data_IF_837126317196
#
_entry.id   IF_837126317196
#
_cell.length_a   1.000
_cell.length_b   1.000
_cell.length_c   1.000
_cell.angle_alpha   90.00
_cell.angle_beta   90.00
_cell.angle_gamma   90.00
#
_symmetry.space_group_name_H-M   'P 1'
#
loop_
_entity.id
_entity.type
_entity.pdbx_description
1 polymer ?
#
# COMPACT_ATOMS: atom_id res chain seq x y z
N UNK A 1 20.08 -16.53 -7.19
CA UNK A 1 19.43 -16.45 -5.95
C UNK A 1 17.86 -15.47 -5.75
N UNK A 2 17.21 -15.95 -5.38
CA UNK A 2 15.68 -14.76 -4.51
C UNK A 2 15.99 -13.93 -3.87
N UNK A 3 16.04 -13.08 -3.34
CA UNK A 3 16.28 -12.08 -2.27
C UNK A 3 15.63 -12.61 -1.39
N UNK A 4 16.32 -12.18 -0.23
CA UNK A 4 16.06 -12.55 1.13
C UNK A 4 15.27 -11.73 1.62
N UNK A 5 13.90 -11.35 3.02
CA UNK A 5 13.67 -10.85 3.52
C UNK A 5 14.13 -9.78 4.15
N UNK A 6 15.37 -9.83 4.89
CA UNK A 6 16.57 -8.94 5.43
C UNK A 6 16.97 -8.29 4.51
N UNK A 7 17.23 -8.46 3.11
CA UNK A 7 17.60 -7.39 2.02
C UNK A 7 16.51 -6.90 1.44
N UNK A 8 14.94 -6.79 1.69
CA UNK A 8 13.81 -6.20 1.71
C UNK A 8 13.42 -5.24 2.83
N UNK A 9 14.02 -5.80 4.08
CA UNK A 9 13.92 -5.09 5.38
C UNK A 9 15.04 -3.63 5.39
N UNK A 10 16.04 -4.54 4.54
CA UNK A 10 17.24 -3.31 4.65
C UNK A 10 16.93 -2.14 3.60
N UNK A 11 16.04 -2.69 2.64
CA UNK A 11 15.88 -2.01 1.45
C UNK A 11 15.20 -0.83 2.26
N UNK A 12 14.05 -0.85 2.43
CA UNK A 12 12.90 -0.43 2.84
C UNK A 12 13.21 0.65 4.40
N UNK A 13 14.44 0.39 5.35
CA UNK A 13 14.45 0.99 6.45
C UNK A 13 15.43 2.40 5.56
N UNK A 14 16.39 2.05 4.65
CA UNK A 14 17.11 3.21 3.90
C UNK A 14 16.50 3.60 3.51
N UNK A 15 15.30 3.37 2.51
CA UNK A 15 14.55 4.07 1.93
C UNK A 15 12.93 3.67 2.38
N UNK A 16 12.60 5.00 3.59
CA UNK A 16 11.32 4.89 4.06
C UNK A 16 10.26 5.13 2.82
N UNK A 17 9.40 4.42 2.19
CA UNK A 17 8.02 4.77 1.53
C UNK A 17 7.78 6.45 1.64
N UNK A 18 7.77 7.24 0.18
CA UNK A 18 7.12 8.58 0.84
C UNK A 18 7.78 9.84 2.02
N UNK A 19 9.28 9.51 2.62
CA UNK A 19 9.57 10.25 3.11
C UNK A 19 10.00 11.71 2.65
N UNK A 20 10.42 11.37 1.20
CA UNK A 20 10.81 12.75 0.37
C UNK A 20 8.92 13.71 -0.06
N UNK A 21 8.09 13.20 0.19
CA UNK A 21 7.21 13.95 -0.39
C UNK A 21 7.06 14.92 0.47
N UNK A 22 7.71 15.88 0.99
CA UNK A 22 7.80 17.00 1.92
C UNK A 22 9.06 17.85 1.90
N UNK A 23 9.34 19.25 2.03
CA UNK A 23 10.29 19.46 2.23
C UNK A 23 10.25 20.15 3.65
N UNK A 24 9.42 19.65 4.27
CA UNK A 24 9.55 20.51 6.06
C UNK A 24 10.12 19.71 6.81
N UNK A 25 10.23 19.95 7.98
CA UNK A 25 11.00 18.96 9.17
C UNK A 25 10.10 18.21 9.36
N UNK A 26 10.58 17.04 9.35
CA UNK A 26 10.17 15.62 9.59
C UNK A 26 9.97 15.48 11.26
N UNK A 27 8.33 15.10 11.23
CA UNK A 27 7.76 14.68 12.21
C UNK A 27 6.54 16.25 13.05
N UNK A 28 6.95 17.28 12.06
CA UNK A 28 5.74 18.29 12.01
C UNK A 28 4.38 17.53 11.23
N UNK A 29 3.65 18.42 11.95
CA UNK A 29 2.01 17.93 10.98
C UNK A 29 2.59 18.60 9.84
N UNK A 30 3.01 19.94 9.62
CA UNK A 30 2.83 20.41 7.88
C UNK A 30 3.88 19.14 7.09
N UNK A 31 4.83 18.48 8.08
CA UNK A 31 5.44 17.48 6.79
C UNK A 31 4.62 16.30 6.70
N UNK A 32 3.39 15.92 7.59
CA UNK A 32 2.51 15.09 7.15
C UNK A 32 1.58 15.03 6.44
N UNK A 33 1.08 16.10 6.85
CA UNK A 33 0.06 17.08 5.49
C UNK A 33 0.38 17.43 4.11
N UNK A 34 1.83 17.45 4.07
CA UNK A 34 2.28 17.36 2.50
C UNK A 34 2.61 15.99 1.95
N UNK A 35 2.94 15.33 2.46
CA UNK A 35 3.41 13.50 2.36
C UNK A 35 1.94 12.85 2.25
N UNK A 36 0.89 13.80 2.63
CA UNK A 36 -0.49 12.51 2.41
C UNK A 36 -0.82 13.87 1.49
N UNK A 37 -1.38 15.12 0.91
CA UNK A 37 -1.79 15.36 0.01
C UNK A 37 -0.90 14.84 -1.25
N UNK A 38 0.31 14.93 -1.42
CA UNK A 38 0.94 14.18 -2.36
C UNK A 38 0.66 12.69 -2.51
N UNK A 39 0.50 11.87 -2.03
CA UNK A 39 0.20 10.57 -1.87
C UNK A 39 -1.09 10.53 -2.65
N UNK A 40 -2.40 11.35 -1.94
CA UNK A 40 -3.68 10.89 -2.16
C UNK A 40 -3.86 11.92 -3.36
N UNK A 41 -3.33 12.55 -3.98
CA UNK A 41 -2.98 13.92 -5.38
C UNK A 41 -2.29 12.46 -6.47
N UNK A 42 -1.74 11.75 -5.91
CA UNK A 42 -1.07 10.69 -6.99
C UNK A 42 -1.59 9.49 -6.99
N UNK A 43 -2.20 8.79 -5.94
CA UNK A 43 -2.99 7.70 -6.12
C UNK A 43 -4.27 8.14 -5.69
N UNK A 44 -5.50 8.59 -6.09
CA UNK A 44 -6.86 9.25 -5.50
C UNK A 44 -8.09 7.90 -5.39
N UNK A 45 -7.21 6.99 -5.78
CA UNK A 45 -7.85 5.69 -5.70
C UNK A 45 -8.19 5.18 -4.40
N UNK A 46 -6.95 5.47 -3.42
CA UNK A 46 -6.56 4.69 -2.38
C UNK A 46 -7.83 5.54 -1.02
N UNK A 47 -8.44 6.91 -1.70
CA UNK A 47 -9.46 7.05 -0.85
C UNK A 47 -10.78 6.37 -1.11
N UNK A 48 -11.11 5.68 -2.14
CA UNK A 48 -12.37 5.20 -2.57
C UNK A 48 -12.15 3.76 -1.83
N UNK A 49 -10.96 3.40 -2.34
CA UNK A 49 -10.83 1.79 -1.70
C UNK A 49 -10.55 1.60 -0.17
N UNK A 50 -10.10 2.75 0.34
CA UNK A 50 -10.01 2.35 2.28
C UNK A 50 -11.50 2.79 2.77
N UNK A 51 -12.48 3.30 2.11
CA UNK A 51 -13.83 3.48 2.87
C UNK A 51 -13.73 4.10 4.30
N UNK A 52 -12.43 5.34 4.74
CA UNK A 52 -12.16 5.27 5.79
C UNK A 52 -13.17 5.05 7.17
N UNK A 53 -14.61 6.23 6.51
CA UNK A 53 -15.52 6.43 7.40
C UNK A 53 -16.56 4.94 7.76
N UNK A 54 -16.38 3.76 7.08
CA UNK A 54 -17.24 2.84 7.11
C UNK A 54 -16.63 1.89 8.20
N UNK A 55 -15.48 2.45 9.41
CA UNK A 55 -14.33 1.66 9.54
C UNK A 55 -14.70 2.35 11.26
N UNK A 56 -15.52 2.90 11.52
CA UNK A 56 -15.56 4.46 12.77
C UNK A 56 -15.91 2.89 13.98
N UNK A 57 -15.20 2.87 14.90
CA UNK A 57 -15.78 2.16 15.70
C UNK A 57 -15.14 0.36 15.57
N UNK A 58 -14.52 -0.03 14.62
CA UNK A 58 -14.44 -1.04 14.09
C UNK A 58 -12.54 -1.44 14.47
N UNK A 59 -12.25 -2.66 14.76
CA UNK A 59 -10.95 -3.09 14.32
C UNK A 59 -10.29 -3.14 13.01
N UNK A 60 -9.16 -2.41 13.16
CA UNK A 60 -8.18 -2.14 11.25
C UNK A 60 -7.48 -2.33 11.89
N UNK A 61 -6.44 -3.76 11.43
CA UNK A 61 -5.25 -4.24 11.22
C UNK A 61 -4.68 -3.30 9.55
N UNK A 62 -3.87 -2.89 9.46
CA UNK A 62 -3.04 -2.29 8.88
C UNK A 62 -1.42 -3.07 8.47
N UNK A 63 -1.08 -4.16 7.63
CA UNK A 63 0.44 -4.76 7.45
C UNK A 63 0.86 -4.25 5.98
N UNK A 64 2.37 -3.42 6.97
CA UNK A 64 3.11 -2.56 6.06
C UNK A 64 2.58 -1.08 6.47
N UNK A 65 2.40 -0.79 7.67
CA UNK A 65 1.91 0.78 7.46
C UNK A 65 2.54 2.32 7.25
N UNK A 66 3.95 1.69 6.47
CA UNK A 66 4.66 2.64 6.27
C UNK A 66 4.70 3.91 6.90
N UNK A 67 4.64 5.28 6.59
CA UNK A 67 4.90 6.64 7.50
C UNK A 67 3.39 7.21 8.25
N UNK A 68 2.84 5.83 8.39
CA UNK A 68 1.13 6.34 9.02
C UNK A 68 0.10 6.58 8.03
N UNK A 69 0.30 7.28 7.21
CA UNK A 69 -0.20 8.04 5.94
C UNK A 69 -1.70 7.65 5.68
N UNK A 70 -1.99 6.19 5.41
CA UNK A 70 -3.47 5.58 5.19
C UNK A 70 -3.76 5.30 7.10
N UNK A 71 -3.34 4.75 8.09
CA UNK A 71 -3.47 4.17 9.00
C UNK A 71 -3.98 5.37 9.82
N UNK A 72 -3.42 6.64 9.97
CA UNK A 72 -3.68 8.09 10.33
C UNK A 72 -5.23 8.44 10.26
N UNK A 73 -5.78 8.32 9.30
CA UNK A 73 -7.20 8.87 8.31
C UNK A 73 -7.81 7.72 8.98
N UNK A 74 -7.33 6.30 8.81
CA UNK A 74 -8.45 5.21 9.45
C UNK A 74 -8.78 5.54 11.10
N UNK A 75 -7.40 5.98 11.79
CA UNK A 75 -7.68 6.55 13.47
C UNK A 75 -8.20 7.88 13.75
N UNK A 76 -8.22 9.03 12.85
CA UNK A 76 -8.95 9.95 12.60
C UNK A 76 -10.66 9.75 12.20
N UNK A 77 -11.01 8.98 11.50
CA UNK A 77 -12.03 8.46 11.32
C UNK A 77 -13.14 7.71 12.55
N UNK A 78 -12.24 7.43 13.45
CA UNK A 78 -12.31 6.42 14.76
C UNK A 78 -12.18 4.89 14.68
N UNK A 79 -11.76 4.53 13.87
CA UNK A 79 -11.09 3.02 14.21
C UNK A 79 -10.27 2.95 15.27
N UNK A 80 -10.45 1.78 15.44
CA UNK A 80 -9.14 1.45 16.86
C UNK A 80 -8.11 0.57 16.16
N UNK A 81 -7.12 1.31 15.31
CA UNK A 81 -5.89 1.21 14.59
C UNK A 81 -4.91 0.13 15.49
N UNK A 82 -4.59 -0.95 14.69
CA UNK A 82 -3.00 -1.39 14.76
C UNK A 82 -2.26 -1.29 13.57
N UNK A 83 -1.21 -1.35 13.76
CA UNK A 83 -0.15 -1.11 12.17
C UNK A 83 1.09 -1.83 12.42
N UNK A 84 1.13 -2.66 11.78
CA UNK A 84 2.41 -3.50 11.68
C UNK A 84 3.34 -2.94 10.38
N UNK A 85 5.15 -2.75 10.75
CA UNK A 85 5.79 -2.00 9.75
C UNK A 85 7.28 -3.46 9.78
N UNK A 86 8.00 -3.57 8.88
CA UNK A 86 8.99 -4.30 8.63
C UNK A 86 10.19 -3.62 8.60
N UNK A 87 9.97 -2.22 8.56
CA UNK A 87 11.04 -1.12 8.84
C UNK A 87 11.09 -0.20 10.49
N UNK A 88 12.11 -0.69 10.99
CA UNK A 88 12.27 0.41 12.12
C UNK A 88 11.53 1.90 11.75
N UNK A 89 12.30 2.34 10.53
CA UNK A 89 12.70 4.24 10.35
C UNK A 89 11.25 4.16 10.52
N UNK A 90 10.25 3.57 9.44
CA UNK A 90 8.84 4.15 8.98
C UNK A 90 8.27 3.64 10.20
N UNK A 91 8.11 2.84 10.95
CA UNK A 91 7.47 2.51 12.03
C UNK A 91 7.67 3.83 13.02
N UNK A 92 9.14 3.83 13.64
CA UNK A 92 8.93 5.51 14.22
C UNK A 92 8.79 6.45 13.68
N UNK A 93 8.44 6.85 12.50
CA UNK A 93 7.84 8.07 11.82
C UNK A 93 6.26 7.85 12.01
N UNK A 94 5.91 6.51 11.81
CA UNK A 94 4.08 6.12 11.92
C UNK A 94 3.80 6.87 13.06
N UNK A 95 4.37 6.01 14.25
CA UNK A 95 4.32 6.56 15.66
C UNK A 95 4.22 7.75 15.97
N UNK A 96 5.38 8.65 15.30
CA UNK A 96 5.22 10.49 15.20
C UNK A 96 4.26 11.04 14.76
N UNK A 97 3.98 10.29 13.97
CA UNK A 97 2.69 10.87 13.01
C UNK A 97 1.23 10.95 14.52
N UNK A 98 1.12 9.90 14.37
CA UNK A 98 -0.03 9.17 15.43
C UNK A 98 0.15 10.60 16.96
N UNK A 99 1.40 10.84 17.34
CA UNK A 99 1.80 11.60 18.21
C UNK A 99 0.48 12.83 17.97
N UNK A 100 1.79 13.58 17.26
CA UNK A 100 1.35 15.43 16.31
C UNK A 100 0.14 15.21 16.34
N UNK A 101 -0.87 14.15 15.58
CA UNK A 101 -1.93 14.43 15.51
C UNK A 101 -3.01 14.17 16.67
N UNK A 102 -2.61 13.80 18.01
CA UNK A 102 -3.32 13.73 19.28
C UNK A 102 -4.18 12.15 18.74
N UNK A 103 -3.83 11.18 18.00
CA UNK A 103 -4.76 9.57 17.48
C UNK A 103 -3.39 8.91 18.76
N UNK A 104 -4.44 7.62 18.92
CA UNK A 104 -3.72 6.40 19.18
C UNK A 104 -3.96 5.67 18.45
N UNK A 105 -3.06 4.46 18.57
CA UNK A 105 -2.83 3.20 17.74
C UNK A 105 -1.92 2.18 18.02
N UNK A 106 -1.95 1.14 17.73
CA UNK A 106 -1.22 0.04 18.24
C UNK A 106 0.10 0.12 17.33
N UNK A 107 1.32 -0.18 17.24
CA UNK A 107 2.37 -0.52 16.49
C UNK A 107 3.30 -1.66 16.95
N UNK A 108 3.51 -2.27 15.69
CA UNK A 108 4.44 -3.78 16.17
C UNK A 108 5.22 -3.50 15.03
N UNK A 109 6.67 -4.17 15.46
CA UNK A 109 7.86 -4.35 14.39
C UNK A 109 8.44 -5.47 13.98
N UNK A 110 8.07 -6.15 13.23
CA UNK A 110 8.29 -7.36 12.76
C UNK A 110 7.50 -7.54 10.94
N UNK A 111 8.60 -8.94 10.70
CA UNK A 111 7.75 -9.53 9.36
C UNK A 111 6.18 -10.54 9.14
N UNK A 112 5.89 -9.79 8.50
CA UNK A 112 4.43 -10.09 8.06
C UNK A 112 4.30 -11.65 7.86
N UNK A 113 5.20 -12.18 7.19
CA UNK A 113 5.77 -13.74 7.30
C UNK A 113 5.34 -14.86 8.60
N UNK A 114 5.48 -13.63 9.96
CA UNK A 114 5.63 -14.44 11.03
C UNK A 114 4.21 -13.76 12.05
N UNK A 115 3.83 -12.68 11.47
CA UNK A 115 2.84 -12.40 11.99
C UNK A 115 2.60 -12.33 13.46
N UNK A 116 1.77 -13.59 13.60
CA UNK A 116 1.30 -14.60 14.64
C UNK A 116 2.42 -14.80 15.86
N UNK A 117 3.64 -14.04 15.58
CA UNK A 117 4.77 -14.52 16.54
C UNK A 117 4.75 -12.77 17.39
N UNK A 118 4.78 -12.07 16.80
CA UNK A 118 4.42 -10.63 17.86
C UNK A 118 3.38 -9.76 17.66
N UNK A 119 2.64 -9.96 16.92
CA UNK A 119 0.86 -9.71 17.47
C UNK A 119 0.24 -10.49 17.66
N UNK A 120 -0.50 -10.45 18.95
CA UNK A 120 -1.62 -11.03 19.44
C UNK A 120 -2.53 -11.14 18.79
N UNK A 121 -3.22 -12.39 18.61
CA UNK A 121 -4.56 -13.13 18.24
C UNK A 121 -5.72 -12.48 18.27
N UNK A 122 -5.95 -11.42 17.79
CA UNK A 122 -7.16 -10.71 17.98
C UNK A 122 -8.39 -10.38 16.06
N UNK A 123 -9.59 -10.61 16.49
CA UNK A 123 -10.28 -10.74 14.92
C UNK A 123 -10.48 -9.14 14.90
N UNK A 124 -10.19 -8.91 13.62
CA UNK A 124 -10.35 -7.38 13.16
C UNK A 124 -10.96 -7.46 12.05
N UNK A 125 -12.10 -6.21 12.20
CA UNK A 125 -13.66 -6.10 10.99
C UNK A 125 -12.63 -6.03 9.36
N UNK A 126 -11.44 -5.25 9.55
CA UNK A 126 -10.78 -4.87 8.35
C UNK A 126 -9.34 -5.24 8.44
N UNK A 127 -9.02 -5.99 7.48
CA UNK A 127 -7.27 -6.15 7.60
C UNK A 127 -6.85 -5.46 6.10
N UNK A 128 -6.34 -4.74 5.80
CA UNK A 128 -5.69 -3.76 5.07
C UNK A 128 -3.87 -3.91 4.74
N UNK A 129 -4.01 -3.92 3.17
CA UNK A 129 -2.82 -3.98 3.15
C UNK A 129 -2.53 -3.28 1.87
N UNK A 130 -1.65 -1.98 1.79
CA UNK A 130 -1.06 -1.58 0.56
C UNK A 130 -0.04 -1.46 0.21
N UNK A 131 0.94 -1.98 -1.11
CA UNK A 131 1.91 -1.63 -1.67
C UNK A 131 2.91 -2.69 -1.24
N UNK A 132 2.60 -3.77 -0.24
CA UNK A 132 3.35 -4.25 0.72
C UNK A 132 3.62 -5.89 0.16
N UNK A 133 2.68 -6.56 0.36
CA UNK A 133 2.68 -8.25 -0.02
C UNK A 133 3.73 -8.97 -1.37
N UNK A 134 3.39 -7.47 -2.17
CA UNK A 134 4.20 -7.84 -2.81
C UNK A 134 5.47 -7.85 -3.08
N UNK A 135 6.15 -7.25 -2.41
CA UNK A 135 7.84 -7.21 -1.82
C UNK A 135 8.71 -8.44 -1.42
N UNK A 136 7.21 -9.13 -0.37
CA UNK A 136 7.51 -10.10 0.43
C UNK A 136 8.36 -11.17 -0.60
N UNK A 137 9.41 -12.18 -0.11
CA UNK A 137 9.96 -13.22 -0.78
C UNK A 137 8.51 -14.65 -0.68
N UNK A 138 8.15 -14.54 0.41
CA UNK A 138 6.54 -15.72 0.83
C UNK A 138 5.71 -15.05 0.85
N UNK A 139 5.02 -14.11 -0.36
CA UNK A 139 3.46 -13.73 -0.03
C UNK A 139 2.12 -14.55 0.27
N UNK A 140 2.62 -16.07 -0.13
CA UNK A 140 1.58 -17.04 0.65
C UNK A 140 1.98 -16.85 2.24
N UNK A 141 2.41 -16.52 2.35
CA UNK A 141 2.69 -16.73 4.48
C UNK A 141 2.00 -15.76 4.87
N UNK A 142 2.32 -14.32 4.23
CA UNK A 142 1.79 -13.38 4.33
C UNK A 142 0.56 -13.77 4.54
N UNK A 143 -0.21 -13.85 3.22
CA UNK A 143 -1.59 -14.34 3.56
C UNK A 143 -1.87 -15.24 4.20
N UNK A 144 -1.46 -16.21 4.38
CA UNK A 144 -1.84 -17.27 5.58
C UNK A 144 -1.83 -17.23 7.06
N UNK A 145 -1.10 -16.02 7.72
CA UNK A 145 -0.72 -15.64 8.70
C UNK A 145 -1.98 -14.42 8.89
N UNK A 146 -2.62 -13.84 7.86
CA UNK A 146 -3.77 -13.03 7.97
C UNK A 146 -4.83 -13.70 8.42
N UNK A 147 -5.51 -14.77 7.90
CA UNK A 147 -6.54 -15.66 8.01
C UNK A 147 -6.47 -15.88 9.63
N UNK A 148 -5.65 -16.23 10.43
CA UNK A 148 -5.62 -15.93 11.78
C UNK A 148 -6.24 -14.92 12.71
N UNK A 149 -6.11 -13.65 12.00
CA UNK A 149 -7.17 -12.32 12.23
C UNK A 149 -8.55 -12.09 12.00
N UNK A 150 -8.77 -12.97 11.30
CA UNK A 150 -10.03 -12.90 10.32
C UNK A 150 -11.26 -14.04 10.88
N UNK A 151 -12.73 -13.73 11.14
CA UNK A 151 -13.85 -14.52 10.64
C UNK A 151 -14.61 -13.94 9.45
N UNK A 152 -15.97 -14.77 9.71
CA UNK A 152 -16.91 -14.79 8.49
C UNK A 152 -17.33 -13.11 8.11
N UNK A 153 -17.51 -12.42 9.10
CA UNK A 153 -17.10 -11.29 8.78
C UNK A 153 -16.15 -9.81 8.47
N UNK A 154 -14.95 -10.12 8.68
CA UNK A 154 -13.94 -9.77 8.50
C UNK A 154 -14.19 -9.90 7.46
N UNK A 155 -13.14 -8.51 6.40
CA UNK A 155 -13.31 -7.73 5.26
C UNK A 155 -11.78 -7.84 5.01
N UNK A 156 -10.86 -8.55 3.91
CA UNK A 156 -9.51 -8.01 3.87
C UNK A 156 -9.65 -7.31 2.27
N UNK A 157 -8.58 -6.25 2.50
CA UNK A 157 -8.23 -5.45 1.44
C UNK A 157 -7.29 -5.09 1.30
N UNK A 158 -6.40 -5.69 -0.06
CA UNK A 158 -5.41 -6.13 -0.62
C UNK A 158 -4.79 -4.97 -1.89
N UNK A 159 -3.61 -4.68 -1.87
CA UNK A 159 -3.31 -3.71 -3.41
C UNK A 159 -2.26 -4.66 -3.72
N UNK A 160 -1.83 -5.00 -4.86
CA UNK A 160 -1.04 -5.96 -5.35
C UNK A 160 -0.59 -5.21 -6.88
N UNK A 161 0.80 -5.21 -7.25
CA UNK A 161 1.08 -5.03 -8.62
C UNK A 161 0.11 -5.70 -9.28
N UNK A 162 0.01 -5.11 -10.78
CA UNK A 162 -0.22 -5.81 -11.63
C UNK A 162 0.54 -5.97 -12.86
N UNK A 163 0.49 -7.68 -13.12
CA UNK A 163 1.18 -7.54 -14.64
C UNK A 163 0.83 -7.19 -15.93
N UNK A 164 -0.51 -7.50 -16.01
CA UNK A 164 -1.17 -6.95 -17.06
C UNK A 164 -1.27 -5.28 -17.05
N UNK A 165 -0.75 -4.18 -17.09
CA UNK A 165 -0.71 -3.28 -17.32
C UNK A 165 0.23 -2.48 -17.54
N UNK A 166 -0.14 -1.25 -18.04
CA UNK A 166 0.76 -0.50 -18.63
C UNK A 166 2.06 0.25 -18.08
N UNK A 167 2.11 0.10 -16.89
CA UNK A 167 3.47 0.31 -16.36
C UNK A 167 4.37 -0.77 -16.52
N UNK A 168 3.90 -2.26 -16.01
CA UNK A 168 4.39 -3.29 -16.43
C UNK A 168 4.99 -3.33 -17.81
N UNK A 169 4.32 -2.92 -18.67
CA UNK A 169 4.47 -3.05 -20.33
C UNK A 169 5.44 -1.96 -20.59
N UNK A 170 5.51 -0.91 -19.60
CA UNK A 170 6.58 0.24 -20.50
C UNK A 170 8.22 -0.05 -18.88
N UNK A 171 8.24 -1.14 -18.11
CA UNK A 171 9.37 -1.39 -17.42
C UNK A 171 10.03 -2.83 -18.43
N UNK A 172 9.30 -3.32 -18.86
CA UNK A 172 9.66 -4.87 -19.64
C UNK A 172 10.19 -3.91 -21.21
N UNK A 173 9.62 -3.34 -21.63
CA UNK A 173 10.05 -2.14 -22.85
C UNK A 173 11.55 -1.25 -22.46
N UNK A 174 11.80 -1.24 -20.50
CA UNK A 174 13.07 -0.67 -20.16
C UNK A 174 12.61 1.50 -20.35
N UNK A 175 11.29 1.48 -20.77
CA UNK A 175 10.77 2.93 -21.21
C UNK A 175 10.53 3.42 -19.94
N UNK A 176 10.34 2.55 -18.53
CA UNK A 176 9.67 3.37 -17.37
C UNK A 176 10.66 2.85 -16.17
N UNK A 177 10.55 3.16 -15.19
CA UNK A 177 11.34 2.83 -14.15
C UNK A 177 10.10 3.42 -12.40
N UNK A 178 9.86 2.47 -12.21
CA UNK A 178 8.56 2.83 -10.96
C UNK A 178 9.80 3.20 -9.77
N UNK A 179 9.46 4.25 -9.08
CA UNK A 179 10.35 4.80 -8.06
C UNK A 179 10.73 3.94 -7.12
N UNK A 180 9.82 3.46 -6.59
CA UNK A 180 9.58 2.44 -5.49
C UNK A 180 9.92 1.06 -5.32
N UNK A 181 10.39 0.85 -7.16
CA UNK A 181 11.12 -0.54 -7.81
C UNK A 181 12.15 -0.41 -7.68
N UNK A 182 13.25 1.00 -7.86
CA UNK A 182 14.12 0.76 -8.37
C UNK A 182 15.33 0.35 -7.31
N UNK A 183 15.62 -0.65 -7.55
CA UNK A 183 16.76 -1.16 -6.83
C UNK A 183 16.11 -2.27 -5.59
N UNK A 184 14.97 -1.91 -5.55
CA UNK A 184 14.38 -2.58 -4.92
C UNK A 184 14.39 -4.35 -4.99
N UNK A 185 14.62 -5.05 -3.74
CA UNK A 185 14.98 -6.61 -4.08
C UNK A 185 13.81 -7.70 -4.51
N UNK A 186 12.55 -6.96 -4.20
CA UNK A 186 11.66 -7.96 -5.03
C UNK A 186 10.23 -7.18 -5.18
N UNK A 187 9.74 -6.83 -6.18
CA UNK A 187 8.37 -6.87 -6.82
C UNK A 187 7.84 -7.83 -7.83
N UNK A 188 6.71 -8.27 -7.15
CA UNK A 188 6.30 -9.30 -7.70
C UNK A 188 5.00 -8.43 -8.53
N UNK A 189 4.36 -9.18 -9.51
CA UNK A 189 3.58 -8.87 -10.26
C UNK A 189 2.41 -9.91 -10.37
N UNK A 190 1.31 -9.49 -10.57
CA UNK A 190 0.29 -10.65 -10.65
C UNK A 190 -0.87 -10.39 -11.52
N UNK A 191 -1.38 -11.30 -12.38
CA UNK A 191 -2.64 -11.69 -13.30
C UNK A 191 -3.83 -11.55 -12.34
N UNK A 192 -4.61 -11.21 -12.50
CA UNK A 192 -6.06 -11.79 -11.69
C UNK A 192 -6.19 -13.03 -11.31
N UNK A 193 -6.02 -13.92 -12.21
CA UNK A 193 -5.94 -15.33 -12.05
C UNK A 193 -4.35 -15.86 -10.91
N UNK A 194 -3.47 -15.10 -10.77
CA UNK A 194 -2.46 -15.45 -9.74
C UNK A 194 -3.04 -14.77 -8.50
N UNK A 195 -3.60 -13.60 -8.74
CA UNK A 195 -4.19 -13.10 -7.27
C UNK A 195 -5.43 -14.06 -6.11
N UNK A 196 -6.41 -14.79 -7.44
CA UNK A 196 -7.25 -16.13 -6.53
C UNK A 196 -6.25 -17.15 -6.41
N UNK A 197 -5.54 -17.61 -7.01
CA UNK A 197 -4.16 -18.43 -6.20
C UNK A 197 -4.14 -18.15 -5.19
N UNK A 198 -3.30 -17.12 -5.25
CA UNK A 198 -2.67 -16.52 -3.51
C UNK A 198 -4.24 -16.39 -2.88
N UNK A 199 -4.80 -16.32 -2.99
CA UNK A 199 -5.80 -16.17 -2.01
C UNK A 199 -6.78 -17.19 -2.25
N UNK A 200 -6.24 -18.62 -2.03
CA UNK A 200 -6.95 -19.99 -2.01
C UNK A 200 -7.26 -20.13 -0.32
N UNK A 201 -8.65 -20.37 -0.21
CA UNK A 201 -9.42 -20.25 0.87
C UNK A 201 -10.09 -18.71 1.25
N UNK A 202 -10.01 -18.12 0.51
CA UNK A 202 -10.82 -17.02 0.30
C UNK A 202 -11.79 -16.97 -0.51
N UNK A 203 -12.97 -16.01 -0.07
CA UNK A 203 -14.20 -15.68 -1.27
C UNK A 203 -13.55 -14.25 -1.68
N UNK A 204 -12.60 -13.84 -3.29
CA UNK A 204 -12.32 -12.88 -3.71
C UNK A 204 -14.11 -12.45 -3.79
N UNK A 205 -14.00 -10.85 -3.68
CA UNK A 205 -15.42 -10.12 -4.19
C UNK A 205 -15.44 -9.26 -5.26
N UNK A 206 -14.35 -8.81 -5.19
CA UNK A 206 -13.91 -7.86 -6.51
C UNK A 206 -11.92 -8.13 -6.44
N UNK A 207 -12.06 -7.51 -8.06
CA UNK A 207 -10.59 -6.96 -8.28
C UNK A 207 -10.68 -6.25 -9.77
N UNK A 208 -10.52 -4.70 -8.32
CA UNK A 208 -10.72 -3.70 -9.57
C UNK A 208 -9.14 -3.11 -9.68
N UNK A 209 -9.08 -3.14 -11.09
CA UNK A 209 -8.10 -2.18 -11.78
C UNK A 209 -7.80 -0.71 -11.53
N UNK A 210 -6.86 -0.49 -11.02
CA UNK A 210 -6.49 1.19 -11.05
C UNK A 210 -5.18 1.68 -11.34
N UNK A 211 -5.22 3.08 -11.59
CA UNK A 211 -3.77 4.10 -11.06
C UNK A 211 -3.11 3.67 -12.12
N UNK A 212 -2.87 4.59 -13.83
CA UNK A 212 -2.08 5.01 -14.21
C UNK A 212 -1.35 6.04 -13.57
N UNK A 213 0.46 6.06 -13.79
CA UNK A 213 1.15 7.21 -13.34
C UNK A 213 1.47 7.99 -14.70
N UNK A 214 0.72 9.24 -14.73
CA UNK A 214 0.95 10.25 -15.59
C UNK A 214 1.49 11.03 -15.52
N UNK A 215 2.53 11.05 -14.86
CA UNK A 215 3.59 12.36 -14.75
C UNK A 215 5.00 12.21 -14.94
N UNK A 216 5.76 12.52 -15.56
CA UNK A 216 7.11 12.65 -16.18
C UNK A 216 7.53 12.54 -14.45
N UNK A 217 8.60 11.21 -14.16
CA UNK A 217 9.29 10.81 -13.24
C UNK A 217 10.36 12.00 -12.38
N UNK A 218 10.86 12.64 -12.74
CA UNK A 218 11.89 13.54 -12.49
C UNK A 218 11.58 14.66 -12.00
N UNK A 219 10.48 15.36 -12.76
CA UNK A 219 9.37 16.68 -11.98
C UNK A 219 8.97 15.90 -11.18
N UNK A 220 8.13 15.23 -11.05
CA UNK A 220 7.67 14.50 -10.11
C UNK A 220 8.71 14.75 -8.38
N UNK A 221 9.39 13.84 -8.89
CA UNK A 221 10.29 13.83 -7.62
C UNK A 221 10.47 15.37 -6.96
N UNK A 222 10.74 16.08 -7.87
CA UNK A 222 10.99 17.58 -6.68
C UNK A 222 9.73 18.17 -6.64
N UNK A 223 8.44 17.61 -7.11
CA UNK A 223 7.14 17.97 -6.91
C UNK A 223 6.36 18.77 -7.68
N UNK A 224 6.92 18.55 -8.97
CA UNK A 224 5.93 19.22 -10.04
C UNK A 224 5.39 18.03 -10.89
N UNK A 225 4.17 18.18 -10.87
CA UNK A 225 3.06 17.66 -11.36
C UNK A 225 2.98 18.05 -13.49
N UNK A 226 4.23 17.20 -13.69
CA UNK A 226 3.97 17.47 -14.81
C UNK A 226 3.80 15.89 -16.16
N UNK A 227 2.56 16.22 -16.69
CA UNK A 227 2.17 14.99 -17.19
C UNK A 227 3.21 14.38 -18.82
N UNK A 228 3.40 13.55 -18.90
CA UNK A 228 3.76 13.15 -19.92
C UNK A 228 2.73 12.93 -21.27
N UNK A 229 3.05 14.21 -22.87
CA UNK A 229 2.27 14.61 -23.42
C UNK A 229 1.34 13.90 -24.14
N UNK A 230 1.45 12.37 -23.81
CA UNK A 230 0.49 11.27 -24.49
C UNK A 230 -0.66 11.08 -23.55
N UNK A 231 -0.48 11.74 -22.23
CA UNK A 231 -1.84 11.37 -21.03
C UNK A 231 -2.16 13.15 -21.32
N UNK A 232 -1.37 14.04 -21.36
CA UNK A 232 -1.96 15.59 -21.76
C UNK A 232 -3.12 15.67 -22.65
N UNK A 233 -2.86 14.90 -23.48
CA UNK A 233 -3.72 15.05 -24.91
C UNK A 233 -4.77 14.15 -24.87
N UNK A 234 -4.58 13.09 -23.76
CA UNK A 234 -5.52 11.89 -24.07
C UNK A 234 -7.24 12.37 -23.65
N UNK A 235 -8.15 12.15 -24.04
CA UNK A 235 -9.50 12.54 -23.77
C UNK A 235 -9.66 11.47 -22.30
N UNK A 236 -10.30 12.46 -21.28
CA UNK A 236 -10.58 11.44 -20.29
C UNK A 236 -11.54 10.19 -19.99
N UNK A 237 -12.48 10.18 -21.29
CA UNK A 237 -12.72 8.60 -20.69
C UNK A 237 -11.77 7.78 -21.53
N UNK A 238 -11.05 7.83 -22.74
CA UNK A 238 -9.51 6.91 -22.60
C UNK A 238 -8.62 6.68 -21.64
N UNK A 239 -8.42 7.81 -21.09
CA UNK A 239 -7.54 7.82 -19.61
C UNK A 239 -8.49 6.46 -18.58
N UNK A 240 -9.52 6.94 -18.27
CA UNK A 240 -10.40 6.30 -17.24
C UNK A 240 -10.55 4.78 -18.01
N UNK A 241 -10.32 4.36 -19.28
CA UNK A 241 -10.67 2.97 -19.72
C UNK A 241 -9.68 2.53 -19.52
N UNK A 242 -8.32 3.15 -19.67
CA UNK A 242 -7.19 2.66 -19.39
C UNK A 242 -6.54 2.44 -18.05
N UNK A 243 -6.87 3.18 -16.98
CA UNK A 243 -6.98 3.23 -15.69
C UNK A 243 -7.64 1.43 -15.13
N UNK A 244 -8.53 1.55 -16.08
CA UNK A 244 -9.38 -0.17 -15.42
C UNK A 244 -8.81 -1.35 -16.17
N UNK A 245 -8.22 -1.00 -17.31
CA UNK A 245 -7.93 -2.41 -17.81
C UNK A 245 -6.24 -2.58 -17.69
N UNK A 246 -5.40 -1.63 -17.91
CA UNK A 246 -4.17 -1.30 -17.38
C UNK A 246 -3.61 -0.91 -16.48
N UNK A 247 -4.06 -0.22 -15.33
CA UNK A 247 -3.90 0.25 -14.26
C UNK A 247 -2.54 -0.72 -13.43
N UNK A 248 -2.08 0.03 -12.60
CA UNK A 248 -0.87 -0.64 -11.77
C UNK A 248 -1.20 -1.15 -10.76
N UNK A 249 -2.52 -0.45 -10.03
CA UNK A 249 -2.89 -1.29 -8.61
C UNK A 249 -4.13 -2.55 -9.31
N UNK A 250 -3.97 -3.41 -8.46
CA UNK A 250 -4.65 -4.70 -8.75
C UNK A 250 -5.58 -4.38 -7.15
N UNK A 251 -6.75 -3.66 -6.87
CA UNK A 251 -7.34 -4.02 -6.07
C UNK A 251 -8.41 -4.44 -5.69
N UNK A 252 -8.44 -5.46 -4.47
CA UNK A 252 -8.78 -6.88 -3.86
C UNK A 252 -9.64 -6.19 -2.95
N UNK A 253 -10.76 -7.25 -2.97
CA UNK A 253 -11.34 -7.20 -1.93
C UNK A 253 -11.88 -8.53 -1.44
N UNK A 254 -11.81 -9.41 -0.69
CA UNK A 254 -11.84 -11.02 -0.12
C UNK A 254 -12.59 -10.81 1.44
N UNK A 255 -13.23 -11.88 1.59
CA UNK A 255 -13.50 -12.25 2.96
C UNK A 255 -13.27 -13.98 3.17
N UNK A 256 -13.08 -14.50 4.05
CA UNK A 256 -12.96 -16.14 4.36
C UNK A 256 -13.86 -17.03 4.21
N UNK A 257 -13.20 -17.80 3.59
CA UNK A 257 -14.90 -19.04 3.15
C UNK A 257 -14.98 -19.65 4.28
#
# INVERSE_FOLDING_TARGET
>A
MKATIEEVKKFWNDRPCNIKHSSKELGTIEYFDEVELKKFRAEPHILKFTEFSQWKNKKVLEVGCGLGTVGINFALNGADYTGVELSKESLEIAKKRFEVYNQSGKFYLGNAEELSSFVPIETYDLIYSFGVIHHSPHPEKIVSQIKKYMNENSVLKIMLYAKDSWKNYMIDAGLDQPEAQYGCPIANTYTKQDVVELLNGYEVLSIEQDHIFPYQVEPYKQGEYIKQPWFDAMPTAMFETLEKNLGWHLLITAKLK
#
